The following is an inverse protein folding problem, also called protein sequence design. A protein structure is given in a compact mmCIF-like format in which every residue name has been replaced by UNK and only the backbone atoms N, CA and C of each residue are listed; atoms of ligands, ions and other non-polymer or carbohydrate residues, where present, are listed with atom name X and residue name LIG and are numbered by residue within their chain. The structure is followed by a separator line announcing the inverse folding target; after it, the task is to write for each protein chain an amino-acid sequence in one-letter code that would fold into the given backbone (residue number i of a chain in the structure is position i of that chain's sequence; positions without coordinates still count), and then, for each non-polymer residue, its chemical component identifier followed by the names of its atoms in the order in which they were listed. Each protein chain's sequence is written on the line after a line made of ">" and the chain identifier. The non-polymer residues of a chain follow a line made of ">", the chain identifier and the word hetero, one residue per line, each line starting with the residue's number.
data_IF_609301707039
#
_entry.id   IF_609301707039
#
_cell.length_a   1.000
_cell.length_b   1.000
_cell.length_c   1.000
_cell.angle_alpha   90.00
_cell.angle_beta   90.00
_cell.angle_gamma   90.00
#
_symmetry.space_group_name_H-M   'P 1'
#
loop_
_entity.id
_entity.type
_entity.pdbx_description
1 polymer ?
#
# COMPACT_ATOMS: atom_id res chain seq x y z
N UNK A 1 -28.67 -15.37 -5.50
CA UNK A 1 -27.75 -15.44 -7.12
C UNK A 1 -26.48 -14.46 -6.95
N UNK A 2 -25.29 -14.60 -6.56
CA UNK A 2 -24.34 -13.25 -6.22
C UNK A 2 -24.10 -13.17 -7.69
N UNK A 3 -24.17 -12.13 -8.31
CA UNK A 3 -23.74 -11.84 -9.42
C UNK A 3 -22.22 -11.81 -9.52
N UNK A 4 -21.65 -12.21 -10.16
CA UNK A 4 -20.25 -12.02 -10.22
C UNK A 4 -19.62 -11.47 -11.29
N UNK A 5 -20.22 -10.04 -11.05
CA UNK A 5 -19.65 -8.85 -11.72
C UNK A 5 -19.73 -7.78 -10.46
N UNK A 6 -20.42 -8.02 -9.35
CA UNK A 6 -20.28 -7.81 -8.20
C UNK A 6 -19.32 -7.54 -7.27
N UNK A 7 -18.46 -6.25 -6.90
CA UNK A 7 -17.11 -6.02 -6.81
C UNK A 7 -17.88 -6.23 -5.22
N UNK A 8 -16.93 -7.59 -4.36
CA UNK A 8 -17.37 -7.68 -2.82
C UNK A 8 -16.83 -6.96 -1.83
N UNK A 9 -15.59 -6.17 -2.43
CA UNK A 9 -14.93 -5.17 -1.88
C UNK A 9 -13.96 -6.26 -0.74
N UNK A 10 -13.09 -5.48 -0.06
CA UNK A 10 -12.19 -6.29 1.04
C UNK A 10 -13.14 -6.96 2.04
N UNK A 11 -13.96 -7.75 1.68
CA UNK A 11 -15.17 -8.46 2.63
C UNK A 11 -15.29 -10.18 2.35
N UNK A 12 -13.98 -10.47 1.42
CA UNK A 12 -14.22 -12.02 1.65
C UNK A 12 -13.20 -12.50 2.87
N UNK A 13 -13.59 -13.15 3.77
CA UNK A 13 -13.01 -13.78 5.23
C UNK A 13 -12.40 -14.73 4.66
N UNK A 14 -13.05 -15.35 3.75
CA UNK A 14 -12.23 -16.47 3.43
C UNK A 14 -11.51 -17.03 2.11
N UNK A 15 -10.10 -16.91 2.90
CA UNK A 15 -8.97 -17.35 1.33
C UNK A 15 -8.83 -18.42 0.74
N UNK A 16 -9.50 -18.55 -0.01
CA UNK A 16 -9.59 -19.89 -0.93
C UNK A 16 -8.65 -20.56 -1.07
N UNK A 17 -7.50 -21.41 -0.96
CA UNK A 17 -6.14 -22.30 -1.10
C UNK A 17 -5.88 -21.70 -3.28
N UNK A 18 -6.59 -22.47 -3.75
CA UNK A 18 -6.32 -21.62 -4.75
C UNK A 18 -6.43 -20.31 -5.60
N UNK A 19 -7.31 -20.18 -5.07
CA UNK A 19 -7.65 -18.42 -5.51
C UNK A 19 -5.98 -17.79 -4.67
N UNK A 20 -6.05 -17.88 -3.77
CA UNK A 20 -4.55 -17.26 -3.06
C UNK A 20 -3.06 -17.53 -4.17
N UNK A 21 -3.17 -18.98 -4.36
CA UNK A 21 -2.04 -19.56 -4.69
C UNK A 21 -1.93 -18.96 -6.60
N UNK A 22 -2.86 -18.66 -6.66
CA UNK A 22 -2.94 -17.94 -8.27
C UNK A 22 -2.58 -16.58 -8.07
N UNK A 23 -3.35 -15.78 -7.26
CA UNK A 23 -2.66 -14.58 -6.35
C UNK A 23 -1.52 -14.47 -6.75
N UNK A 24 -0.94 -15.41 -5.38
CA UNK A 24 0.59 -15.29 -5.33
C UNK A 24 1.36 -15.49 -6.74
N UNK A 25 1.09 -16.14 -7.53
CA UNK A 25 1.78 -16.87 -9.13
C UNK A 25 1.83 -14.96 -9.89
N UNK A 26 0.50 -14.50 -10.06
CA UNK A 26 0.24 -13.41 -10.23
C UNK A 26 1.00 -11.98 -9.95
N UNK A 27 1.29 -11.99 -8.52
CA UNK A 27 2.24 -11.05 -7.74
C UNK A 27 3.61 -11.32 -8.08
N UNK A 28 3.83 -12.64 -7.96
CA UNK A 28 5.53 -12.96 -8.96
C UNK A 28 5.68 -12.82 -9.60
N UNK A 29 4.79 -12.86 -11.08
CA UNK A 29 4.82 -12.01 -12.58
C UNK A 29 4.97 -10.83 -12.78
N UNK A 30 4.02 -10.05 -12.14
CA UNK A 30 3.89 -8.81 -11.64
C UNK A 30 5.17 -7.83 -11.43
N UNK A 31 5.77 -8.50 -10.24
CA UNK A 31 6.99 -8.02 -9.45
C UNK A 31 8.07 -8.08 -10.57
N UNK A 32 8.05 -9.42 -11.11
CA UNK A 32 9.25 -9.82 -11.69
C UNK A 32 9.62 -8.92 -13.50
N UNK A 33 8.47 -8.71 -13.77
CA UNK A 33 8.13 -8.04 -14.72
C UNK A 33 8.08 -6.36 -14.86
N UNK A 34 8.00 -5.74 -13.64
CA UNK A 34 7.88 -4.35 -13.42
C UNK A 34 8.59 -3.47 -13.78
N UNK A 35 10.34 -3.70 -13.34
CA UNK A 35 11.44 -3.19 -13.79
C UNK A 35 11.74 -2.97 -15.24
N UNK A 36 11.67 -4.23 -15.71
CA UNK A 36 11.67 -4.01 -17.04
C UNK A 36 10.88 -3.41 -18.16
N UNK A 37 9.52 -3.51 -17.76
CA UNK A 37 8.37 -2.75 -18.23
C UNK A 37 8.51 -1.08 -18.13
N UNK A 38 8.99 -0.91 -16.81
CA UNK A 38 9.37 0.77 -16.49
C UNK A 38 10.87 1.19 -17.41
N UNK A 39 11.28 0.70 -17.60
CA UNK A 39 12.95 0.55 -17.94
C UNK A 39 13.88 1.27 -16.74
N UNK A 40 12.97 0.43 -15.32
CA UNK A 40 13.67 1.52 -14.37
C UNK A 40 14.37 -0.08 -13.44
N UNK A 41 15.44 0.26 -12.63
CA UNK A 41 15.76 -0.75 -11.45
C UNK A 41 14.80 -1.01 -10.35
N UNK A 42 14.28 -1.72 -10.07
CA UNK A 42 13.63 -2.30 -8.67
C UNK A 42 13.78 -1.62 -7.89
N UNK A 43 15.36 -1.49 -7.68
CA UNK A 43 15.62 0.17 -6.11
C UNK A 43 15.44 1.32 -6.55
N UNK A 44 14.85 1.73 -7.73
CA UNK A 44 14.05 3.61 -8.16
C UNK A 44 12.96 3.21 -8.42
N UNK A 45 11.99 2.06 -7.58
CA UNK A 45 10.64 1.75 -7.89
C UNK A 45 10.47 1.72 -6.93
N UNK A 46 9.60 2.82 -6.53
CA UNK A 46 8.64 3.28 -4.89
C UNK A 46 6.95 2.23 -5.09
N UNK A 47 6.85 1.39 -4.02
CA UNK A 47 5.68 1.02 -4.15
C UNK A 47 5.07 1.41 -2.89
N UNK A 48 3.87 2.33 -3.17
CA UNK A 48 2.67 2.35 -2.10
C UNK A 48 1.74 1.55 -1.80
N UNK A 49 1.57 0.77 -0.62
CA UNK A 49 0.58 -0.12 -0.67
C UNK A 49 -0.23 0.21 0.31
N UNK A 50 -1.90 0.40 -0.38
CA UNK A 50 -3.04 0.91 0.92
C UNK A 50 -3.16 0.32 2.12
N UNK A 51 -3.94 0.65 2.86
CA UNK A 51 -4.57 -0.12 4.08
C UNK A 51 -5.77 -0.18 4.05
N UNK A 52 -6.53 -1.54 4.36
CA UNK A 52 -7.77 -2.05 4.71
C UNK A 52 -8.98 -0.33 5.37
N UNK A 53 -9.87 0.08 4.91
CA UNK A 53 -10.42 1.24 6.08
C UNK A 53 -11.97 -0.26 5.34
N UNK A 54 -13.05 -0.19 6.29
CA UNK A 54 -12.53 0.83 8.04
C UNK A 54 -11.81 -0.21 8.87
N UNK A 55 -11.60 -0.82 8.99
CA UNK A 55 -11.20 -1.99 9.93
C UNK A 55 -9.55 -0.94 10.73
N UNK A 56 -8.62 -0.30 10.02
CA UNK A 56 -7.72 0.76 10.54
C UNK A 56 -8.33 1.08 11.66
N UNK A 57 -9.54 1.90 11.75
CA UNK A 57 -9.81 2.44 13.04
C UNK A 57 -10.18 1.63 14.27
N UNK A 58 -10.67 0.52 13.83
CA UNK A 58 -11.12 -1.13 14.69
C UNK A 58 -10.53 -1.63 14.94
N UNK A 59 -9.88 -1.75 16.29
CA UNK A 59 -8.59 -2.89 16.78
C UNK A 59 -9.28 -4.47 16.73
N UNK A 60 -10.41 -4.29 16.82
CA UNK A 60 -10.91 -5.92 16.88
C UNK A 60 -11.06 -5.99 15.82
N UNK A 61 -11.48 -5.39 14.69
CA UNK A 61 -11.46 -5.82 12.92
C UNK A 61 -10.50 -5.61 12.45
N UNK A 62 -9.14 -5.43 13.01
CA UNK A 62 -7.74 -5.11 12.24
C UNK A 62 -7.53 -6.57 12.11
N UNK A 63 -7.66 -7.14 13.35
CA UNK A 63 -7.01 -8.73 13.15
C UNK A 63 -7.87 -9.93 12.22
N UNK A 64 -8.99 -9.44 11.87
CA UNK A 64 -9.63 -10.44 10.81
C UNK A 64 -9.06 -10.21 9.60
N UNK A 65 -9.06 -8.74 9.52
CA UNK A 65 -8.62 -8.06 8.16
C UNK A 65 -7.53 -8.59 7.65
N UNK A 66 -6.37 -8.68 8.54
CA UNK A 66 -4.99 -9.37 8.47
C UNK A 66 -5.32 -11.10 8.16
N UNK A 67 -5.98 -11.78 8.52
CA UNK A 67 -6.35 -13.08 8.47
C UNK A 67 -6.92 -13.29 7.06
N UNK A 68 -7.93 -12.11 6.66
CA UNK A 68 -8.38 -12.19 5.14
C UNK A 68 -7.53 -12.46 3.69
N UNK A 69 -8.09 -12.28 2.71
CA UNK A 69 -7.61 -13.18 1.51
C UNK A 69 -6.78 -11.85 1.22
N UNK A 70 -7.32 -10.47 1.30
CA UNK A 70 -6.83 -9.07 0.88
C UNK A 70 -5.39 -8.87 1.87
N UNK A 71 -5.52 -8.94 3.26
CA UNK A 71 -4.51 -9.06 3.95
C UNK A 71 -3.21 -9.68 3.87
N UNK A 72 -3.58 -11.20 3.78
CA UNK A 72 -2.65 -11.90 3.34
C UNK A 72 -1.52 -12.02 1.78
N UNK A 73 -2.39 -11.23 0.59
CA UNK A 73 -2.39 -11.37 -0.30
C UNK A 73 -1.09 -9.51 -0.49
N UNK A 74 -1.90 -8.77 0.23
CA UNK A 74 -0.78 -7.52 0.92
C UNK A 74 0.33 -7.72 1.74
N UNK A 75 0.29 -8.85 2.47
CA UNK A 75 1.43 -9.03 3.15
C UNK A 75 2.55 -9.57 2.46
N UNK A 76 1.78 -10.53 1.51
CA UNK A 76 2.54 -11.18 0.46
C UNK A 76 3.43 -10.50 -0.71
N UNK A 77 2.39 -9.29 -1.05
CA UNK A 77 3.15 -8.13 -2.10
C UNK A 77 4.30 -7.64 -1.26
N UNK A 78 4.31 -6.77 -0.21
CA UNK A 78 5.23 -6.15 0.29
C UNK A 78 6.55 -7.11 0.51
N UNK A 79 6.20 -7.94 0.84
CA UNK A 79 7.22 -8.85 1.69
C UNK A 79 8.19 -9.41 0.20
N UNK A 80 7.56 -10.16 -0.77
CA UNK A 80 8.12 -10.07 -2.18
C UNK A 80 8.86 -8.88 -2.93
N UNK A 81 7.98 -7.89 -2.76
CA UNK A 81 8.39 -6.52 -2.76
C UNK A 81 9.98 -6.25 -3.00
N UNK A 82 9.99 -6.36 -1.79
CA UNK A 82 11.27 -5.91 -0.74
C UNK A 82 12.18 -6.90 -1.07
N UNK A 83 11.54 -8.35 -1.29
CA UNK A 83 12.74 -9.41 -1.40
C UNK A 83 13.47 -9.04 -3.07
N UNK A 84 12.52 -8.37 -4.00
CA UNK A 84 13.14 -8.43 -5.11
C UNK A 84 13.79 -6.96 -5.14
N UNK A 85 14.03 -6.30 -4.63
CA UNK A 85 14.62 -4.80 -4.15
C UNK A 85 14.07 -3.38 -4.22
N UNK A 86 12.34 -3.77 -4.17
CA UNK A 86 11.62 -2.08 -4.24
C UNK A 86 11.84 -1.64 -3.26
N UNK A 87 11.22 -0.31 -3.29
CA UNK A 87 11.14 -0.50 -1.77
C UNK A 87 9.67 0.32 -1.00
N UNK A 88 8.95 -0.28 -0.81
CA UNK A 88 8.02 0.33 -0.11
C UNK A 88 7.03 0.77 1.14
N UNK A 89 6.30 1.54 1.25
CA UNK A 89 5.43 2.58 1.49
C UNK A 89 4.38 1.83 1.96
N UNK A 90 4.56 1.16 3.41
CA UNK A 90 2.99 0.37 3.97
C UNK A 90 2.27 2.09 4.53
N UNK A 91 1.24 2.61 3.52
CA UNK A 91 0.15 3.05 4.33
C UNK A 91 -0.87 2.52 5.87
N UNK A 92 -0.79 1.34 5.83
CA UNK A 92 -1.22 0.80 7.42
C UNK A 92 -0.49 1.62 8.35
N UNK A 93 0.80 1.47 8.41
CA UNK A 93 1.46 1.91 9.66
C UNK A 93 1.73 3.42 9.62
N UNK A 94 1.59 4.27 8.71
CA UNK A 94 1.71 5.54 8.19
C UNK A 94 0.14 6.27 8.93
N UNK A 95 -1.06 5.49 8.27
CA UNK A 95 -1.78 5.89 8.68
C UNK A 95 -2.48 5.75 10.40
N UNK A 96 -2.13 4.74 10.67
CA UNK A 96 -2.01 3.96 12.47
C UNK A 96 -1.17 5.53 12.65
N UNK A 97 0.08 5.57 12.37
CA UNK A 97 0.38 6.35 13.67
C UNK A 97 -0.01 8.00 13.00
N UNK A 98 -0.62 8.64 12.34
CA UNK A 98 -1.31 9.80 12.48
C UNK A 98 -2.26 9.94 12.77
N UNK A 99 -3.50 8.43 12.78
CA UNK A 99 -4.65 8.51 13.47
C UNK A 99 -4.57 8.37 14.44
N UNK A 100 -3.72 7.93 15.91
CA UNK A 100 -3.10 7.79 16.64
C UNK A 100 -2.93 8.94 17.65
N UNK A 101 -2.49 10.43 17.02
CA UNK A 101 -1.89 11.49 16.94
C UNK A 101 -2.81 12.53 16.84
N UNK A 102 -4.04 12.47 15.61
CA UNK A 102 -5.01 13.73 15.09
C UNK A 102 -6.66 13.08 14.92
N UNK A 103 -6.79 12.03 15.60
CA UNK A 103 -7.92 10.83 15.32
C UNK A 103 -8.97 11.28 13.88
N UNK A 104 -7.54 11.65 12.91
CA UNK A 104 -8.86 12.09 11.52
C UNK A 104 -8.50 10.81 10.89
N UNK A 105 -9.52 10.80 10.13
CA UNK A 105 -9.75 9.50 9.19
C UNK A 105 -9.24 10.40 8.10
N UNK A 106 -9.26 9.37 6.62
CA UNK A 106 -8.29 9.50 5.80
C UNK A 106 -9.05 9.15 4.29
N UNK A 107 -10.45 8.74 4.17
CA UNK A 107 -11.59 8.45 3.34
C UNK A 107 -12.91 9.69 3.82
N UNK A 108 -13.31 9.84 2.45
CA UNK A 108 -13.94 10.83 2.24
C UNK A 108 -15.43 9.98 2.67
N UNK A 109 -16.19 10.37 3.56
CA UNK A 109 -17.63 9.66 4.43
C UNK A 109 -18.15 8.63 3.57
N UNK A 110 -18.67 9.13 2.12
CA UNK A 110 -19.37 8.32 1.09
C UNK A 110 -18.81 7.66 0.29
N UNK A 111 -17.36 7.17 0.20
CA UNK A 111 -16.53 6.77 -0.46
C UNK A 111 -15.14 6.57 0.25
N UNK A 112 -14.34 5.01 -0.68
CA UNK A 112 -13.26 4.53 0.05
C UNK A 112 -11.94 5.47 -0.20
N UNK A 113 -12.19 6.36 -1.03
CA UNK A 113 -11.29 7.29 -1.97
C UNK A 113 -10.24 7.85 -0.52
N UNK A 114 -9.39 7.95 -0.84
CA UNK A 114 -8.50 9.47 0.01
C UNK A 114 -8.96 10.32 -0.11
N UNK A 115 -9.37 10.73 1.65
CA UNK A 115 -9.95 12.79 1.37
C UNK A 115 -8.20 13.32 1.22
N UNK A 116 -8.29 14.57 1.65
CA UNK A 116 -6.86 15.33 1.85
C UNK A 116 -6.17 15.01 2.57
N UNK A 117 -6.45 15.01 3.84
CA UNK A 117 -5.73 14.37 4.94
C UNK A 117 -5.18 13.11 4.87
N UNK A 118 -5.62 11.93 3.82
CA UNK A 118 -4.96 10.63 3.47
C UNK A 118 -3.87 10.90 2.24
N UNK A 119 -4.13 11.96 1.20
CA UNK A 119 -2.88 12.49 0.32
C UNK A 119 -1.87 13.19 1.17
N UNK A 120 -2.02 13.87 2.22
CA UNK A 120 -0.96 14.74 3.13
C UNK A 120 -0.35 13.70 3.69
N UNK A 121 -0.96 12.27 4.48
CA UNK A 121 -0.25 11.64 4.87
C UNK A 121 0.64 10.49 3.99
N UNK A 122 0.25 10.03 2.80
CA UNK A 122 0.92 9.89 1.44
C UNK A 122 1.89 10.59 0.99
N UNK A 123 1.74 12.01 0.49
CA UNK A 123 3.02 13.02 0.54
C UNK A 123 4.25 12.92 1.33
N UNK A 124 3.65 12.96 2.67
CA UNK A 124 4.88 12.72 3.85
C UNK A 124 5.29 11.41 3.92
N UNK A 125 5.22 10.59 3.50
CA UNK A 125 5.65 8.75 3.74
C UNK A 125 6.12 9.03 2.57
N UNK A 126 6.14 9.50 1.45
CA UNK A 126 6.56 9.30 -0.15
C UNK A 126 7.98 10.52 0.32
N UNK A 127 7.89 11.32 0.86
CA UNK A 127 9.24 12.59 1.01
C UNK A 127 10.08 12.01 1.51
N UNK A 128 9.68 10.22 2.69
CA UNK A 128 10.84 9.98 3.87
C UNK A 128 11.52 9.52 3.08
N UNK A 129 10.80 8.55 1.73
CA UNK A 129 11.78 7.34 1.09
C UNK A 129 13.38 7.49 0.63
N UNK A 130 13.92 6.52 0.38
CA UNK A 130 15.39 6.89 0.01
C UNK A 130 15.00 7.26 -1.76
N UNK A 131 13.74 5.96 -2.10
CA UNK A 131 13.73 6.29 -3.59
C UNK A 131 13.32 8.02 -4.58
N UNK A 132 12.53 8.81 -3.04
CA UNK A 132 12.33 10.32 -3.26
C UNK A 132 13.63 10.97 -2.94
N UNK A 133 14.24 10.72 -1.84
CA UNK A 133 15.42 11.19 -1.56
C UNK A 133 16.75 11.27 -2.89
N UNK A 134 17.30 10.02 -3.54
CA UNK A 134 17.71 9.99 -4.48
C UNK A 134 17.15 10.22 -5.87
N UNK A 135 15.86 10.98 -6.27
CA UNK A 135 15.71 11.24 -7.37
C UNK A 135 15.74 13.45 -6.89
N UNK A 136 15.27 13.64 -6.02
CA UNK A 136 14.74 14.84 -5.32
C UNK A 136 16.16 15.74 -4.53
N UNK A 137 16.76 14.43 -3.52
CA UNK A 137 17.54 15.28 -2.35
C UNK A 137 18.70 16.11 -2.77
N UNK A 138 19.29 16.14 -4.18
CA UNK A 138 20.28 17.22 -5.14
C UNK A 138 19.46 18.52 -4.85
N UNK A 139 18.56 18.45 -5.28
CA UNK A 139 17.78 19.29 -5.75
C UNK A 139 17.37 20.69 -4.22
N UNK A 140 17.31 20.06 -3.24
CA UNK A 140 16.92 20.54 -2.17
C UNK A 140 18.05 21.46 -1.72
N UNK A 141 19.57 20.51 -1.86
CA UNK A 141 20.37 21.25 -1.42
C UNK A 141 21.03 22.91 -2.56
N UNK A 142 20.79 22.83 -3.69
CA UNK A 142 21.02 23.91 -3.94
C UNK A 142 19.99 25.34 -3.95
N UNK A 143 18.64 24.77 -3.60
CA UNK A 143 17.73 25.92 -3.25
C UNK A 143 18.23 26.24 -1.68
N UNK A 144 18.61 25.30 -0.66
CA UNK A 144 18.86 26.44 0.68
C UNK A 144 19.99 27.11 0.68
N UNK A 145 20.73 27.29 0.20
CA UNK A 145 22.31 27.60 -0.75
C UNK A 145 22.35 28.95 -1.63
N UNK A 146 21.34 29.53 -1.31
CA UNK A 146 20.92 31.10 -2.26
C UNK A 146 20.36 31.94 -0.86
#
# INVERSE_FOLDING_TARGET
>A
DLNPNTYVGNTVEHADPVRVADSKAAVDAFLRQLPGRAGLPASTILLVVDAPRPELYEPARRDAATRSYFGLMRAYLMDRAVEQGFEVVDMEREFLEDYSRSGRRFEHPDDHHWNSVGHEVLARAVRKSAVYESVFGEARQEVGAK
#
